data_IF_008527460541
#
_entry.id   IF_008527460541
#
_cell.length_a   1.000
_cell.length_b   1.000
_cell.length_c   1.000
_cell.angle_alpha   90.00
_cell.angle_beta   90.00
_cell.angle_gamma   90.00
#
_symmetry.space_group_name_H-M   'P 1'
#
loop_
_entity.id
_entity.type
_entity.pdbx_description
1 polymer ?
2 polymer ?
3 non-polymer ?
4 non-polymer ?
5 water ?
#
# COMPACT_ATOMS: atom_id res chain seq x y z
N UNK A 5 13.69 -1.68 -24.30
CA UNK A 5 13.82 -0.25 -24.60
C UNK A 5 13.38 0.61 -23.40
N UNK A 6 13.03 -0.07 -22.32
CA UNK A 6 12.46 0.52 -21.12
C UNK A 6 13.09 -0.19 -19.91
N UNK A 7 13.06 0.43 -18.74
CA UNK A 7 13.61 -0.22 -17.55
C UNK A 7 12.83 -1.48 -17.21
N UNK A 8 13.53 -2.51 -16.71
CA UNK A 8 12.91 -3.77 -16.34
C UNK A 8 13.18 -4.03 -14.85
N UNK A 9 12.13 -4.46 -14.15
CA UNK A 9 12.16 -4.83 -12.73
C UNK A 9 11.81 -6.31 -12.69
N UNK A 10 12.63 -7.12 -12.02
CA UNK A 10 12.47 -8.57 -11.98
C UNK A 10 11.99 -9.04 -10.60
N UNK A 11 11.13 -10.05 -10.61
CA UNK A 11 10.69 -10.69 -9.38
C UNK A 11 10.35 -12.14 -9.67
N UNK A 12 10.64 -13.02 -8.71
CA UNK A 12 10.21 -14.42 -8.80
C UNK A 12 9.33 -14.78 -7.62
N UNK A 13 8.33 -15.59 -7.88
CA UNK A 13 7.52 -16.19 -6.84
C UNK A 13 8.22 -17.36 -6.14
N UNK A 14 9.26 -17.94 -6.75
CA UNK A 14 9.93 -19.10 -6.19
C UNK A 14 10.74 -18.69 -4.98
N UNK A 15 10.30 -19.12 -3.81
CA UNK A 15 10.97 -18.77 -2.60
C UNK A 15 10.70 -17.36 -2.15
N UNK A 16 9.63 -16.72 -2.63
CA UNK A 16 9.40 -15.33 -2.30
C UNK A 16 9.22 -15.16 -0.80
N UNK A 17 9.66 -14.01 -0.30
CA UNK A 17 9.57 -13.67 1.11
C UNK A 17 8.92 -12.29 1.20
N UNK A 18 8.57 -11.92 2.42
CA UNK A 18 8.10 -10.56 2.67
C UNK A 18 9.12 -9.57 2.13
N UNK A 19 10.38 -9.82 2.37
CA UNK A 19 11.45 -8.91 1.99
C UNK A 19 11.61 -8.83 0.49
N UNK A 20 11.58 -9.96 -0.21
CA UNK A 20 11.79 -9.93 -1.66
C UNK A 20 10.65 -9.19 -2.33
N UNK A 21 9.42 -9.42 -1.89
CA UNK A 21 8.28 -8.74 -2.46
C UNK A 21 8.30 -7.25 -2.14
N UNK A 22 8.57 -6.90 -0.89
CA UNK A 22 8.71 -5.49 -0.52
C UNK A 22 9.78 -4.80 -1.37
N UNK A 23 10.95 -5.42 -1.52
CA UNK A 23 12.02 -4.82 -2.34
C UNK A 23 11.57 -4.67 -3.79
N UNK A 24 10.81 -5.64 -4.29
CA UNK A 24 10.27 -5.56 -5.65
C UNK A 24 9.34 -4.36 -5.81
N UNK A 25 8.39 -4.22 -4.93
CA UNK A 25 7.45 -3.11 -5.06
C UNK A 25 8.16 -1.76 -4.92
N UNK A 26 9.13 -1.67 -4.02
CA UNK A 26 9.92 -0.44 -3.92
C UNK A 26 10.56 -0.10 -5.26
N UNK A 27 11.16 -1.10 -5.92
CA UNK A 27 11.79 -0.84 -7.21
C UNK A 27 10.77 -0.41 -8.26
N UNK A 28 9.61 -1.03 -8.28
CA UNK A 28 8.56 -0.60 -9.21
C UNK A 28 8.24 0.87 -9.00
N UNK A 29 8.01 1.26 -7.76
CA UNK A 29 7.70 2.65 -7.47
C UNK A 29 8.82 3.57 -7.92
N UNK A 30 10.07 3.15 -7.71
CA UNK A 30 11.20 4.00 -8.07
C UNK A 30 11.32 4.22 -9.56
N UNK A 31 10.83 3.30 -10.37
CA UNK A 31 10.84 3.48 -11.82
C UNK A 31 9.58 4.16 -12.34
N UNK A 32 8.50 4.14 -11.59
CA UNK A 32 7.28 4.83 -12.03
C UNK A 32 7.37 6.33 -11.89
N UNK A 33 8.12 6.85 -10.93
CA UNK A 33 8.14 8.27 -10.62
C UNK A 33 9.56 8.71 -10.55
N UNK A 34 9.81 9.98 -10.86
CA UNK A 34 11.15 10.52 -10.69
C UNK A 34 11.43 10.92 -9.26
N UNK A 35 10.39 11.10 -8.45
CA UNK A 35 10.56 11.69 -7.14
C UNK A 35 10.65 13.20 -7.12
N UNK A 36 10.51 13.87 -8.27
CA UNK A 36 10.58 15.32 -8.32
C UNK A 36 9.27 16.01 -8.02
N UNK A 37 8.15 15.29 -8.04
CA UNK A 37 6.83 15.86 -7.76
C UNK A 37 6.28 15.07 -6.59
N UNK A 38 6.34 15.65 -5.40
CA UNK A 38 5.87 15.03 -4.17
C UNK A 38 4.97 16.05 -3.51
N UNK A 39 3.74 15.66 -3.22
CA UNK A 39 2.76 16.55 -2.64
C UNK A 39 2.15 15.92 -1.40
N UNK A 40 2.18 16.63 -0.28
CA UNK A 40 1.70 16.06 1.00
C UNK A 40 2.39 14.72 1.28
N UNK A 41 3.69 14.64 0.95
CA UNK A 41 4.54 13.48 1.19
C UNK A 41 4.12 12.25 0.38
N UNK A 42 3.36 12.46 -0.70
CA UNK A 42 2.98 11.41 -1.62
C UNK A 42 3.51 11.73 -3.01
N UNK A 43 4.34 10.89 -3.59
CA UNK A 43 4.78 11.09 -4.98
C UNK A 43 3.64 11.09 -5.98
N UNK A 44 3.77 11.96 -6.99
CA UNK A 44 2.82 12.05 -8.10
C UNK A 44 3.48 11.44 -9.32
N UNK A 45 2.73 10.65 -10.07
CA UNK A 45 3.19 10.06 -11.30
C UNK A 45 3.39 11.14 -12.37
N UNK A 46 4.14 10.84 -13.42
CA UNK A 46 4.33 11.81 -14.51
C UNK A 46 3.02 12.18 -15.19
N UNK A 47 2.93 13.45 -15.57
CA UNK A 47 1.82 13.92 -16.40
C UNK A 47 1.91 13.30 -17.80
N UNK A 48 0.80 12.73 -18.26
CA UNK A 48 0.76 12.10 -19.57
C UNK A 48 0.95 13.12 -20.69
N UNK A 49 0.52 14.36 -20.48
CA UNK A 49 0.48 15.33 -21.57
C UNK A 49 1.88 15.69 -22.00
N UNK A 50 2.21 15.36 -23.25
CA UNK A 50 3.51 15.60 -23.84
C UNK A 50 4.60 14.68 -23.37
N UNK A 51 4.27 13.61 -22.62
CA UNK A 51 5.30 12.76 -22.00
C UNK A 51 6.05 12.03 -23.10
N UNK A 52 7.38 12.15 -23.18
CA UNK A 52 8.12 11.49 -24.26
C UNK A 52 7.98 9.98 -24.20
N UNK A 53 7.93 9.37 -25.37
CA UNK A 53 7.66 7.93 -25.46
C UNK A 53 8.71 7.09 -24.73
N UNK A 54 9.98 7.51 -24.70
CA UNK A 54 11.00 6.74 -23.96
C UNK A 54 10.78 6.75 -22.46
N UNK A 55 9.91 7.62 -21.95
CA UNK A 55 9.63 7.72 -20.53
C UNK A 55 8.30 7.08 -20.17
N UNK A 56 7.58 6.48 -21.14
CA UNK A 56 6.16 6.19 -20.94
C UNK A 56 5.88 4.88 -20.21
N UNK A 57 6.75 3.89 -20.32
CA UNK A 57 6.49 2.56 -19.82
C UNK A 57 7.65 2.04 -18.99
N UNK A 58 7.31 1.10 -18.12
CA UNK A 58 8.32 0.27 -17.48
C UNK A 58 7.89 -1.18 -17.68
N UNK A 59 8.85 -2.09 -17.49
CA UNK A 59 8.63 -3.53 -17.69
C UNK A 59 8.81 -4.26 -16.37
N UNK A 60 7.92 -5.17 -16.08
CA UNK A 60 7.98 -5.99 -14.86
C UNK A 60 8.05 -7.45 -15.29
N UNK A 61 9.18 -8.09 -15.06
CA UNK A 61 9.38 -9.48 -15.45
C UNK A 61 9.12 -10.37 -14.23
N UNK A 62 8.19 -11.31 -14.38
CA UNK A 62 7.75 -12.18 -13.32
C UNK A 62 8.09 -13.62 -13.70
N UNK A 63 8.72 -14.38 -12.80
CA UNK A 63 9.07 -15.76 -13.08
C UNK A 63 8.56 -16.64 -11.93
N UNK A 64 8.40 -17.93 -12.21
CA UNK A 64 8.00 -18.87 -11.17
C UNK A 64 8.94 -20.05 -11.17
N UNK A 65 8.69 -21.02 -10.29
CA UNK A 65 9.63 -22.12 -10.11
C UNK A 65 9.60 -23.09 -11.27
N UNK A 66 8.55 -23.07 -12.08
CA UNK A 66 8.50 -23.92 -13.28
C UNK A 66 9.28 -23.31 -14.44
N UNK A 67 9.96 -22.20 -14.19
CA UNK A 67 10.85 -21.56 -15.14
C UNK A 67 10.08 -20.87 -16.27
N UNK A 68 8.83 -20.52 -16.00
CA UNK A 68 8.05 -19.69 -16.89
C UNK A 68 8.25 -18.25 -16.47
N UNK A 69 8.29 -17.36 -17.46
CA UNK A 69 8.44 -15.94 -17.22
C UNK A 69 7.48 -15.21 -18.15
N UNK A 70 6.88 -14.14 -17.66
CA UNK A 70 6.19 -13.20 -18.52
C UNK A 70 6.69 -11.82 -18.13
N UNK A 71 6.63 -10.88 -19.08
CA UNK A 71 7.01 -9.49 -18.79
C UNK A 71 5.79 -8.61 -19.02
N UNK A 72 5.31 -8.00 -17.95
CA UNK A 72 4.21 -7.04 -18.02
C UNK A 72 4.77 -5.66 -18.38
N UNK A 73 4.00 -4.90 -19.15
CA UNK A 73 4.31 -3.50 -19.39
C UNK A 73 3.34 -2.65 -18.59
N UNK A 74 3.87 -1.69 -17.83
CA UNK A 74 3.07 -0.74 -17.07
C UNK A 74 3.24 0.65 -17.64
N UNK A 75 2.12 1.39 -17.70
CA UNK A 75 2.10 2.79 -18.08
C UNK A 75 2.51 3.61 -16.85
N UNK A 76 3.54 4.44 -16.95
CA UNK A 76 3.98 5.19 -15.80
C UNK A 76 2.96 6.22 -15.36
N UNK A 77 2.04 6.62 -16.26
CA UNK A 77 1.10 7.68 -15.91
C UNK A 77 0.01 7.21 -14.94
N UNK A 78 -0.26 5.92 -14.89
CA UNK A 78 -1.29 5.41 -13.98
C UNK A 78 -0.89 4.12 -13.29
N UNK A 79 0.33 3.63 -13.49
CA UNK A 79 0.84 2.41 -12.89
C UNK A 79 0.11 1.14 -13.33
N UNK A 80 -0.67 1.20 -14.36
CA UNK A 80 -1.53 0.07 -14.73
C UNK A 80 -0.91 -0.74 -15.86
N UNK A 81 -1.26 -2.02 -15.88
CA UNK A 81 -0.77 -2.96 -16.89
C UNK A 81 -1.46 -2.67 -18.22
N UNK A 82 -0.66 -2.59 -19.30
CA UNK A 82 -1.18 -2.38 -20.64
C UNK A 82 -1.03 -3.59 -21.55
N UNK A 83 -0.18 -4.54 -21.19
CA UNK A 83 0.02 -5.72 -22.01
C UNK A 83 1.17 -6.52 -21.44
N UNK A 84 1.52 -7.59 -22.16
CA UNK A 84 2.61 -8.43 -21.67
C UNK A 84 3.20 -9.21 -22.83
N UNK A 85 4.37 -9.77 -22.54
CA UNK A 85 5.16 -10.63 -23.43
C UNK A 85 5.37 -11.99 -22.78
N UNK A 86 5.26 -13.02 -23.59
CA UNK A 86 5.63 -14.39 -23.20
C UNK A 86 6.46 -14.93 -24.36
N UNK A 87 7.71 -15.27 -24.08
CA UNK A 87 8.62 -15.56 -25.17
C UNK A 87 8.66 -14.42 -26.17
N UNK A 88 8.49 -14.75 -27.45
CA UNK A 88 8.48 -13.78 -28.53
C UNK A 88 7.07 -13.50 -29.05
N UNK A 89 6.08 -13.57 -28.17
CA UNK A 89 4.70 -13.16 -28.43
C UNK A 89 4.30 -12.07 -27.46
N UNK A 90 3.49 -11.12 -27.93
CA UNK A 90 3.02 -10.05 -27.07
C UNK A 90 1.52 -9.82 -27.25
N UNK A 91 0.89 -9.41 -26.14
CA UNK A 91 -0.57 -9.23 -26.04
C UNK A 91 -0.84 -7.91 -25.35
N UNK A 92 -1.75 -7.13 -25.89
CA UNK A 92 -2.07 -5.80 -25.36
C UNK A 92 -3.57 -5.64 -25.11
N UNK A 93 -3.93 -4.97 -24.02
CA UNK A 93 -5.31 -4.57 -23.88
C UNK A 93 -5.68 -3.56 -24.94
N UNK A 94 -6.98 -3.49 -25.24
CA UNK A 94 -7.46 -2.53 -26.19
C UNK A 94 -7.11 -1.11 -25.76
N UNK A 95 -6.46 -0.31 -26.60
CA UNK A 95 -6.08 1.05 -26.19
C UNK A 95 -7.22 2.04 -26.40
N UNK A 96 -7.16 3.14 -25.66
CA UNK A 96 -8.30 4.07 -25.62
C UNK A 96 -8.34 5.12 -26.75
N UNK A 97 -7.23 5.40 -27.43
CA UNK A 97 -7.21 6.40 -28.49
C UNK A 97 -6.04 6.13 -29.43
N UNK A 98 -5.92 6.96 -30.46
CA UNK A 98 -4.88 6.77 -31.46
C UNK A 98 -3.50 6.97 -30.86
N UNK A 99 -3.35 7.95 -29.95
CA UNK A 99 -2.05 8.22 -29.35
C UNK A 99 -1.60 7.01 -28.53
N UNK A 100 -2.51 6.42 -27.76
CA UNK A 100 -2.15 5.25 -26.96
C UNK A 100 -1.90 4.03 -27.84
N UNK A 101 -2.65 3.87 -28.92
CA UNK A 101 -2.38 2.75 -29.84
C UNK A 101 -1.00 2.91 -30.46
N UNK A 102 -0.60 4.15 -30.77
CA UNK A 102 0.74 4.41 -31.29
C UNK A 102 1.79 4.15 -30.21
N UNK A 103 1.49 4.58 -28.97
CA UNK A 103 2.46 4.39 -27.90
C UNK A 103 2.81 2.92 -27.73
N UNK A 104 1.81 2.03 -27.75
CA UNK A 104 2.12 0.63 -27.49
C UNK A 104 2.89 -0.04 -28.63
N UNK A 105 2.96 0.55 -29.84
CA UNK A 105 3.86 0.00 -30.86
C UNK A 105 5.33 0.11 -30.47
N UNK A 106 5.65 0.91 -29.46
CA UNK A 106 7.02 1.03 -28.97
C UNK A 106 7.37 0.01 -27.92
N UNK A 107 6.41 -0.83 -27.51
CA UNK A 107 6.64 -1.91 -26.56
C UNK A 107 6.99 -3.19 -27.28
N UNK A 108 7.98 -3.89 -26.75
CA UNK A 108 8.38 -5.19 -27.25
C UNK A 108 8.61 -5.16 -28.77
N UNK A 109 9.46 -4.21 -29.21
CA UNK A 109 9.54 -3.96 -30.66
C UNK A 109 10.22 -5.11 -31.40
N UNK A 110 10.91 -6.01 -30.70
CA UNK A 110 11.49 -7.20 -31.34
C UNK A 110 10.49 -8.34 -31.47
N UNK A 111 9.24 -8.11 -31.10
CA UNK A 111 8.18 -9.09 -31.23
C UNK A 111 7.29 -8.64 -32.39
N UNK A 112 7.19 -9.49 -33.40
CA UNK A 112 6.26 -9.30 -34.50
C UNK A 112 4.95 -10.04 -34.30
N UNK A 113 4.95 -11.11 -33.50
CA UNK A 113 3.75 -11.88 -33.18
C UNK A 113 3.02 -11.16 -32.05
N UNK A 114 2.17 -10.19 -32.44
CA UNK A 114 1.54 -9.23 -31.55
C UNK A 114 0.03 -9.29 -31.74
N UNK A 115 -0.69 -9.20 -30.63
CA UNK A 115 -2.14 -9.22 -30.67
C UNK A 115 -2.68 -8.21 -29.67
N UNK A 116 -3.67 -7.46 -30.10
CA UNK A 116 -4.41 -6.53 -29.24
C UNK A 116 -5.80 -7.12 -28.99
N UNK A 117 -6.12 -7.33 -27.73
CA UNK A 117 -7.43 -7.83 -27.33
C UNK A 117 -8.52 -6.82 -27.67
N UNK A 118 -9.73 -7.34 -27.83
CA UNK A 118 -10.90 -6.52 -28.09
C UNK A 118 -11.42 -5.84 -26.83
N UNK A 119 -10.86 -6.14 -25.67
CA UNK A 119 -11.31 -5.61 -24.41
C UNK A 119 -10.17 -4.87 -23.74
N UNK A 120 -10.54 -3.95 -22.86
CA UNK A 120 -9.61 -3.25 -22.02
C UNK A 120 -9.38 -3.97 -20.72
N UNK A 121 -8.48 -3.42 -19.92
CA UNK A 121 -8.07 -4.03 -18.68
C UNK A 121 -8.76 -3.53 -17.43
N UNK A 122 -9.85 -2.82 -17.54
CA UNK A 122 -10.55 -2.34 -16.35
C UNK A 122 -11.20 -3.52 -15.61
N UNK A 123 -11.34 -3.37 -14.29
CA UNK A 123 -11.91 -4.48 -13.50
C UNK A 123 -13.29 -4.87 -13.96
N UNK A 124 -14.14 -3.90 -14.30
CA UNK A 124 -15.50 -4.26 -14.66
C UNK A 124 -15.50 -5.26 -15.81
N UNK A 125 -14.71 -4.98 -16.84
CA UNK A 125 -14.63 -5.89 -17.97
C UNK A 125 -13.98 -7.20 -17.57
N UNK A 126 -12.85 -7.15 -16.87
CA UNK A 126 -12.14 -8.38 -16.53
C UNK A 126 -12.97 -9.30 -15.63
N UNK A 127 -13.73 -8.72 -14.68
CA UNK A 127 -14.61 -9.53 -13.85
C UNK A 127 -15.69 -10.22 -14.67
N UNK A 128 -16.27 -9.50 -15.64
CA UNK A 128 -17.25 -10.11 -16.53
C UNK A 128 -16.64 -11.27 -17.29
N UNK A 129 -15.43 -11.09 -17.83
CA UNK A 129 -14.80 -12.16 -18.61
C UNK A 129 -14.41 -13.32 -17.72
N UNK A 130 -13.96 -13.03 -16.50
CA UNK A 130 -13.54 -14.07 -15.57
C UNK A 130 -14.70 -14.85 -15.01
N UNK A 131 -15.90 -14.27 -14.99
CA UNK A 131 -17.02 -14.86 -14.30
C UNK A 131 -16.95 -14.78 -12.81
N UNK A 132 -16.12 -13.89 -12.27
CA UNK A 132 -16.04 -13.72 -10.83
C UNK A 132 -15.63 -12.30 -10.52
N UNK A 133 -16.11 -11.82 -9.39
CA UNK A 133 -15.74 -10.53 -8.83
C UNK A 133 -14.42 -10.64 -8.09
N UNK A 134 -13.75 -9.49 -7.93
CA UNK A 134 -12.50 -9.47 -7.14
C UNK A 134 -12.71 -10.05 -5.74
N UNK A 135 -13.89 -9.87 -5.14
CA UNK A 135 -14.13 -10.35 -3.78
C UNK A 135 -14.08 -11.86 -3.69
N UNK A 136 -14.10 -12.57 -4.81
CA UNK A 136 -14.07 -14.03 -4.84
C UNK A 136 -12.86 -14.59 -5.58
N UNK A 137 -11.85 -13.77 -5.84
CA UNK A 137 -10.62 -14.22 -6.47
C UNK A 137 -9.51 -14.12 -5.43
N UNK A 138 -8.92 -15.27 -5.10
CA UNK A 138 -7.86 -15.30 -4.08
C UNK A 138 -6.56 -14.69 -4.59
N UNK A 139 -5.86 -14.00 -3.70
CA UNK A 139 -4.57 -13.37 -3.95
C UNK A 139 -3.56 -13.99 -2.97
N UNK A 140 -2.29 -13.90 -3.36
CA UNK A 140 -1.19 -14.49 -2.60
C UNK A 140 -0.13 -14.96 -3.56
N UNK A 141 0.95 -15.50 -2.98
CA UNK A 141 2.06 -15.97 -3.81
C UNK A 141 1.63 -17.14 -4.70
N UNK A 142 0.80 -18.04 -4.21
CA UNK A 142 0.28 -19.13 -5.02
C UNK A 142 -0.54 -18.64 -6.19
N UNK A 143 -1.53 -17.78 -5.92
CA UNK A 143 -2.27 -17.16 -7.03
C UNK A 143 -1.36 -16.47 -8.02
N UNK A 144 -0.34 -15.76 -7.57
CA UNK A 144 0.52 -15.06 -8.51
C UNK A 144 1.32 -16.05 -9.37
N UNK A 145 1.85 -17.10 -8.76
CA UNK A 145 2.56 -18.15 -9.50
C UNK A 145 1.66 -18.73 -10.58
N UNK A 146 0.41 -19.01 -10.23
CA UNK A 146 -0.56 -19.57 -11.16
C UNK A 146 -0.94 -18.58 -12.25
N UNK A 147 -1.02 -17.30 -11.90
CA UNK A 147 -1.32 -16.28 -12.89
C UNK A 147 -0.22 -16.16 -13.92
N UNK A 148 1.04 -16.22 -13.47
CA UNK A 148 2.17 -16.21 -14.40
C UNK A 148 2.05 -17.37 -15.37
N UNK A 149 1.79 -18.57 -14.86
CA UNK A 149 1.61 -19.73 -15.72
C UNK A 149 0.48 -19.51 -16.71
N UNK A 150 -0.67 -19.03 -16.26
CA UNK A 150 -1.82 -18.85 -17.15
C UNK A 150 -1.53 -17.83 -18.25
N UNK A 151 -0.89 -16.71 -17.89
CA UNK A 151 -0.51 -15.74 -18.92
C UNK A 151 0.45 -16.37 -19.92
N UNK A 152 1.41 -17.15 -19.43
CA UNK A 152 2.35 -17.79 -20.33
C UNK A 152 1.63 -18.76 -21.26
N UNK A 153 0.75 -19.60 -20.71
CA UNK A 153 0.07 -20.60 -21.48
C UNK A 153 -0.98 -20.04 -22.42
N UNK A 154 -1.35 -18.77 -22.29
CA UNK A 154 -2.20 -18.21 -23.35
C UNK A 154 -1.46 -18.24 -24.68
N UNK A 155 -0.13 -18.09 -24.62
CA UNK A 155 0.67 -18.04 -25.83
C UNK A 155 0.88 -19.39 -26.48
N UNK A 156 0.50 -20.50 -25.83
CA UNK A 156 0.58 -21.83 -26.44
C UNK A 156 -0.80 -22.36 -26.80
N UNK A 157 -1.85 -21.56 -26.59
CA UNK A 157 -3.20 -22.05 -26.79
C UNK A 157 -3.80 -22.79 -25.62
N UNK A 158 -3.19 -22.72 -24.43
CA UNK A 158 -3.59 -23.49 -23.26
C UNK A 158 -4.35 -22.76 -22.17
N UNK A 159 -4.65 -21.48 -22.34
CA UNK A 159 -5.43 -20.73 -21.35
C UNK A 159 -6.65 -20.19 -22.07
N UNK A 160 -7.84 -20.45 -21.54
CA UNK A 160 -9.05 -19.86 -22.10
C UNK A 160 -9.28 -18.48 -21.46
N UNK A 161 -10.17 -17.69 -22.09
CA UNK A 161 -10.30 -16.29 -21.66
C UNK A 161 -10.71 -16.11 -20.21
N UNK A 162 -11.61 -16.88 -19.63
CA UNK A 162 -11.95 -16.61 -18.23
C UNK A 162 -10.75 -16.72 -17.30
N UNK A 163 -9.91 -17.75 -17.49
CA UNK A 163 -8.69 -17.89 -16.69
C UNK A 163 -7.68 -16.80 -16.99
N UNK A 164 -7.55 -16.38 -18.24
CA UNK A 164 -6.67 -15.24 -18.55
C UNK A 164 -7.14 -13.99 -17.79
N UNK A 165 -8.45 -13.72 -17.84
CA UNK A 165 -8.97 -12.52 -17.18
C UNK A 165 -8.76 -12.57 -15.67
N UNK A 166 -9.03 -13.72 -15.05
CA UNK A 166 -8.76 -13.90 -13.63
C UNK A 166 -7.30 -13.63 -13.31
N UNK A 167 -6.39 -14.12 -14.19
CA UNK A 167 -4.95 -13.97 -13.96
C UNK A 167 -4.53 -12.52 -14.09
N UNK A 168 -5.13 -11.78 -15.03
CA UNK A 168 -4.90 -10.34 -15.06
C UNK A 168 -5.37 -9.66 -13.78
N UNK A 169 -6.55 -10.05 -13.28
CA UNK A 169 -7.04 -9.45 -12.03
C UNK A 169 -6.03 -9.65 -10.90
N UNK A 170 -5.44 -10.86 -10.80
CA UNK A 170 -4.44 -11.15 -9.78
C UNK A 170 -3.23 -10.26 -9.96
N UNK A 171 -2.68 -10.21 -11.18
CA UNK A 171 -1.43 -9.47 -11.40
C UNK A 171 -1.63 -7.98 -11.16
N UNK A 172 -2.73 -7.43 -11.63
CA UNK A 172 -2.99 -6.00 -11.50
C UNK A 172 -3.06 -5.63 -10.02
N UNK A 173 -3.72 -6.44 -9.21
CA UNK A 173 -3.80 -6.11 -7.79
C UNK A 173 -2.47 -6.27 -7.09
N UNK A 174 -1.74 -7.35 -7.38
CA UNK A 174 -0.53 -7.63 -6.63
C UNK A 174 0.64 -6.79 -7.08
N UNK A 175 0.57 -6.18 -8.25
CA UNK A 175 1.65 -5.34 -8.77
C UNK A 175 1.22 -3.87 -8.83
N UNK A 176 0.25 -3.53 -9.69
CA UNK A 176 -0.19 -2.14 -9.86
C UNK A 176 -0.80 -1.56 -8.60
N UNK A 177 -1.75 -2.27 -7.97
CA UNK A 177 -2.43 -1.71 -6.81
C UNK A 177 -1.50 -1.67 -5.61
N UNK A 178 -0.61 -2.68 -5.47
CA UNK A 178 0.39 -2.66 -4.40
C UNK A 178 1.39 -1.52 -4.59
N UNK A 179 1.74 -1.20 -5.83
CA UNK A 179 2.62 -0.06 -6.03
C UNK A 179 1.90 1.23 -5.65
N UNK A 180 0.62 1.36 -6.00
CA UNK A 180 -0.15 2.58 -5.72
C UNK A 180 -0.39 2.79 -4.25
N UNK A 181 -0.66 1.71 -3.50
CA UNK A 181 -1.09 1.78 -2.11
C UNK A 181 -0.18 0.95 -1.23
N UNK A 182 0.51 1.63 -0.31
CA UNK A 182 1.27 0.89 0.70
C UNK A 182 0.37 -0.04 1.50
N UNK A 183 -0.89 0.34 1.71
CA UNK A 183 -1.78 -0.53 2.46
C UNK A 183 -2.00 -1.85 1.74
N UNK A 184 -2.12 -1.81 0.41
CA UNK A 184 -2.32 -3.02 -0.37
C UNK A 184 -1.05 -3.84 -0.43
N UNK A 185 0.09 -3.18 -0.56
CA UNK A 185 1.35 -3.91 -0.42
C UNK A 185 1.37 -4.66 0.91
N UNK A 186 0.93 -4.02 1.98
CA UNK A 186 0.87 -4.67 3.29
C UNK A 186 -0.05 -5.88 3.30
N UNK A 187 -1.21 -5.78 2.65
CA UNK A 187 -2.11 -6.94 2.58
C UNK A 187 -1.46 -8.10 1.82
N UNK A 188 -0.66 -7.81 0.79
CA UNK A 188 0.03 -8.89 0.09
C UNK A 188 1.16 -9.44 0.93
N UNK A 189 1.86 -8.58 1.68
CA UNK A 189 2.89 -9.05 2.60
C UNK A 189 2.32 -10.02 3.63
N UNK A 190 1.12 -9.74 4.14
CA UNK A 190 0.52 -10.62 5.14
C UNK A 190 0.33 -12.01 4.56
N UNK A 191 -0.19 -12.07 3.33
CA UNK A 191 -0.39 -13.35 2.67
C UNK A 191 0.93 -14.10 2.48
N UNK A 192 2.01 -13.39 2.14
CA UNK A 192 3.32 -14.06 2.04
C UNK A 192 3.79 -14.53 3.41
N UNK A 193 3.72 -13.64 4.40
CA UNK A 193 4.22 -13.94 5.74
C UNK A 193 3.57 -15.19 6.31
N UNK A 194 2.28 -15.35 6.10
CA UNK A 194 1.55 -16.47 6.65
C UNK A 194 1.33 -17.56 5.63
N UNK A 195 1.95 -17.42 4.47
CA UNK A 195 1.89 -18.45 3.43
C UNK A 195 0.44 -18.85 3.15
N UNK A 196 -0.38 -17.86 2.88
CA UNK A 196 -1.80 -18.10 2.69
C UNK A 196 -2.28 -17.41 1.42
N UNK A 197 -3.42 -17.84 0.94
CA UNK A 197 -4.13 -17.17 -0.13
C UNK A 197 -5.53 -16.83 0.34
N UNK A 198 -6.00 -15.65 -0.05
CA UNK A 198 -7.34 -15.23 0.31
C UNK A 198 -7.75 -14.06 -0.57
N UNK A 199 -9.06 -13.96 -0.74
CA UNK A 199 -9.61 -12.85 -1.52
C UNK A 199 -9.47 -11.54 -0.75
N UNK A 200 -9.38 -10.43 -1.48
CA UNK A 200 -9.31 -9.11 -0.84
C UNK A 200 -10.58 -8.73 -0.11
N UNK A 201 -10.40 -8.17 1.07
CA UNK A 201 -11.49 -7.70 1.90
C UNK A 201 -12.00 -6.37 1.36
N UNK A 202 -13.11 -5.88 1.91
CA UNK A 202 -13.70 -4.63 1.39
C UNK A 202 -12.81 -3.42 1.48
N UNK A 203 -11.91 -3.35 2.45
CA UNK A 203 -11.02 -2.19 2.51
C UNK A 203 -10.17 -2.12 1.25
N UNK A 204 -9.67 -3.27 0.80
CA UNK A 204 -8.83 -3.30 -0.39
C UNK A 204 -9.64 -2.91 -1.62
N UNK A 205 -10.77 -3.55 -1.80
CA UNK A 205 -11.60 -3.31 -2.98
C UNK A 205 -12.01 -1.84 -3.08
N UNK A 206 -12.47 -1.26 -1.98
CA UNK A 206 -12.92 0.13 -2.04
C UNK A 206 -11.75 1.09 -2.28
N UNK A 207 -10.56 0.83 -1.68
CA UNK A 207 -9.39 1.64 -2.02
C UNK A 207 -9.08 1.58 -3.50
N UNK A 208 -8.98 0.38 -4.05
CA UNK A 208 -8.75 0.25 -5.49
C UNK A 208 -9.74 1.10 -6.28
N UNK A 209 -11.00 1.02 -5.90
CA UNK A 209 -12.04 1.73 -6.64
C UNK A 209 -11.94 3.24 -6.49
N UNK A 210 -11.20 3.71 -5.49
CA UNK A 210 -11.17 5.11 -5.11
C UNK A 210 -9.86 5.81 -5.47
N UNK A 211 -8.91 5.12 -6.12
CA UNK A 211 -7.57 5.71 -6.33
C UNK A 211 -7.64 7.00 -7.11
N UNK A 212 -8.39 7.05 -8.20
CA UNK A 212 -8.46 8.29 -8.96
C UNK A 212 -9.06 9.41 -8.16
N UNK A 213 -10.15 9.13 -7.43
CA UNK A 213 -10.82 10.17 -6.66
C UNK A 213 -9.95 10.66 -5.51
N UNK A 214 -9.21 9.75 -4.87
CA UNK A 214 -8.32 10.15 -3.78
C UNK A 214 -7.19 11.02 -4.32
N UNK A 215 -6.65 10.67 -5.50
CA UNK A 215 -5.60 11.46 -6.14
C UNK A 215 -6.12 12.87 -6.42
N UNK A 216 -7.34 12.98 -6.94
CA UNK A 216 -7.97 14.29 -7.15
C UNK A 216 -8.13 15.04 -5.84
N UNK A 217 -8.71 14.39 -4.83
CA UNK A 217 -9.05 15.11 -3.61
C UNK A 217 -7.80 15.63 -2.92
N UNK A 218 -6.73 14.83 -2.94
CA UNK A 218 -5.48 15.29 -2.33
C UNK A 218 -4.89 16.47 -3.09
N UNK A 219 -4.85 16.38 -4.43
CA UNK A 219 -4.24 17.45 -5.21
C UNK A 219 -5.08 18.71 -5.25
N UNK A 220 -6.41 18.62 -5.04
CA UNK A 220 -7.30 19.78 -5.04
C UNK A 220 -7.60 20.25 -3.62
N UNK A 221 -6.99 19.65 -2.60
CA UNK A 221 -7.28 19.99 -1.22
C UNK A 221 -6.77 21.40 -0.90
N UNK A 222 -7.28 21.94 0.18
CA UNK A 222 -6.93 23.35 0.43
C UNK A 222 -6.00 23.46 1.62
N UNK A 223 -6.56 23.36 2.82
CA UNK A 223 -5.86 23.35 4.09
C UNK A 223 -5.80 21.93 4.64
N UNK A 224 -5.34 21.05 3.76
CA UNK A 224 -5.30 19.63 4.03
C UNK A 224 -6.66 19.00 4.13
N UNK A 225 -7.72 19.69 3.71
CA UNK A 225 -9.05 19.14 3.77
C UNK A 225 -9.58 18.92 2.37
N UNK A 226 -10.33 17.85 2.23
CA UNK A 226 -10.99 17.56 0.99
C UNK A 226 -12.19 18.47 0.84
N UNK A 227 -12.47 18.83 -0.41
CA UNK A 227 -13.65 19.63 -0.69
C UNK A 227 -14.92 18.84 -0.40
N UNK A 228 -14.89 17.53 -0.65
CA UNK A 228 -15.99 16.66 -0.35
C UNK A 228 -15.39 15.35 0.17
N UNK A 229 -15.98 14.76 1.19
CA UNK A 229 -15.43 13.52 1.74
C UNK A 229 -15.50 12.38 0.75
N UNK A 230 -14.61 11.42 0.96
CA UNK A 230 -14.62 10.17 0.23
C UNK A 230 -14.96 9.04 1.19
N UNK A 231 -15.86 8.16 0.78
CA UNK A 231 -16.30 7.06 1.63
C UNK A 231 -15.45 5.84 1.33
N UNK A 232 -14.87 5.26 2.38
CA UNK A 232 -14.09 4.06 2.28
C UNK A 232 -14.75 3.00 3.15
N UNK A 233 -14.22 1.79 3.11
CA UNK A 233 -14.66 0.72 3.98
C UNK A 233 -13.50 0.19 4.82
N UNK A 234 -13.85 -0.22 6.03
CA UNK A 234 -12.94 -0.92 6.91
C UNK A 234 -12.88 -2.38 6.48
N UNK A 235 -11.97 -3.10 7.11
CA UNK A 235 -11.79 -4.51 6.76
C UNK A 235 -13.09 -5.30 7.00
N UNK A 236 -13.89 -4.92 8.00
CA UNK A 236 -15.15 -5.62 8.27
C UNK A 236 -16.31 -5.13 7.42
N UNK A 237 -16.06 -4.26 6.46
CA UNK A 237 -17.07 -3.75 5.56
C UNK A 237 -17.77 -2.48 6.01
N UNK A 238 -17.57 -2.06 7.24
CA UNK A 238 -18.21 -0.85 7.72
C UNK A 238 -17.67 0.37 6.97
N UNK A 239 -18.55 1.33 6.76
CA UNK A 239 -18.26 2.50 5.97
C UNK A 239 -17.81 3.68 6.84
N UNK A 240 -16.86 4.44 6.35
CA UNK A 240 -16.39 5.64 7.02
C UNK A 240 -15.99 6.65 5.97
N UNK A 241 -15.91 7.92 6.38
CA UNK A 241 -15.60 9.03 5.49
C UNK A 241 -14.23 9.60 5.83
N UNK A 242 -13.51 9.98 4.79
CA UNK A 242 -12.21 10.64 4.93
C UNK A 242 -12.37 12.10 4.51
N UNK A 243 -11.89 13.02 5.34
CA UNK A 243 -12.04 14.45 5.07
C UNK A 243 -10.70 15.13 4.83
N UNK A 244 -9.59 14.46 5.12
CA UNK A 244 -8.30 15.16 5.06
C UNK A 244 -7.18 14.25 4.60
N UNK A 245 -6.14 14.92 4.12
CA UNK A 245 -5.03 14.29 3.46
C UNK A 245 -4.20 13.48 4.45
N UNK A 246 -3.97 14.03 5.63
CA UNK A 246 -2.94 13.49 6.52
C UNK A 246 -3.12 12.00 6.79
N UNK A 247 -4.35 11.55 7.03
CA UNK A 247 -4.54 10.15 7.40
C UNK A 247 -4.27 9.21 6.24
N UNK A 248 -4.23 9.72 5.02
CA UNK A 248 -3.97 8.89 3.85
C UNK A 248 -2.51 8.82 3.48
N UNK A 249 -1.67 9.64 4.08
CA UNK A 249 -0.25 9.65 3.76
C UNK A 249 0.39 8.27 3.88
N UNK A 250 0.20 7.50 4.95
CA UNK A 250 0.81 6.16 5.01
C UNK A 250 0.15 5.18 4.08
N UNK A 251 -1.10 5.41 3.71
CA UNK A 251 -1.91 4.48 2.93
C UNK A 251 -1.52 4.51 1.46
N UNK A 252 -1.37 5.70 0.88
CA UNK A 252 -1.18 5.90 -0.55
C UNK A 252 0.29 6.14 -0.81
N UNK A 253 0.84 5.40 -1.77
CA UNK A 253 2.25 5.54 -2.12
C UNK A 253 2.47 6.32 -3.40
N UNK A 254 1.48 6.38 -4.29
CA UNK A 254 1.60 7.10 -5.56
C UNK A 254 0.23 7.64 -5.92
N UNK A 255 0.21 8.78 -6.62
CA UNK A 255 -1.04 9.39 -7.12
C UNK A 255 -0.93 9.72 -8.60
N UNK A 256 -2.04 9.59 -9.35
CA UNK A 256 -2.07 10.00 -10.74
C UNK A 256 -2.04 11.52 -10.78
N UNK A 257 -1.36 12.09 -11.76
CA UNK A 257 -1.30 13.54 -11.91
C UNK A 257 -2.66 14.10 -12.27
N UNK A 258 -3.11 15.11 -11.55
CA UNK A 258 -4.38 15.77 -11.84
C UNK A 258 -4.21 17.22 -12.23
N UNK A 259 -3.27 17.92 -11.62
CA UNK A 259 -3.10 19.33 -11.87
C UNK A 259 -1.68 19.70 -11.48
N UNK A 260 -1.26 20.87 -11.90
CA UNK A 260 0.07 21.35 -11.52
C UNK A 260 0.11 21.63 -10.03
N UNK A 261 1.29 21.56 -9.41
CA UNK A 261 1.36 21.86 -7.98
C UNK A 261 1.11 23.33 -7.73
N UNK A 262 0.90 23.73 -6.47
CA UNK A 262 0.66 25.14 -6.19
C UNK A 262 1.86 25.97 -6.58
N UNK A 263 1.66 27.24 -6.94
CA UNK A 263 2.71 28.11 -7.49
C UNK A 263 4.06 28.07 -6.74
N UNK B 2 4.25 -14.90 22.35
CA UNK B 2 4.15 -13.55 21.80
C UNK B 2 3.58 -12.59 22.84
N UNK B 3 4.34 -11.55 23.18
CA UNK B 3 3.95 -10.57 24.17
C UNK B 3 4.44 -9.21 23.72
N UNK B 4 3.64 -8.18 23.96
CA UNK B 4 4.06 -6.79 23.82
C UNK B 4 3.79 -6.11 25.14
N UNK B 5 4.84 -5.60 25.75
CA UNK B 5 4.77 -5.05 27.11
C UNK B 5 5.04 -3.55 27.06
N UNK B 6 4.11 -2.78 27.57
CA UNK B 6 4.23 -1.33 27.57
C UNK B 6 4.58 -0.86 28.95
N UNK B 7 5.44 0.14 29.01
CA UNK B 7 5.78 0.78 30.27
C UNK B 7 5.99 2.27 29.99
N UNK B 8 6.09 3.04 31.07
CA UNK B 8 6.45 4.44 30.97
C UNK B 8 5.34 5.41 31.28
N UNK B 9 4.11 4.92 31.49
CA UNK B 9 3.00 5.82 31.72
C UNK B 9 2.99 6.37 33.16
N UNK B 10 2.11 7.33 33.38
CA UNK B 10 2.00 7.96 34.68
C UNK B 10 1.30 9.31 34.56
N UNK B 11 1.34 10.05 35.66
CA UNK B 11 0.79 11.39 35.74
C UNK B 11 1.92 12.38 35.52
N UNK B 12 1.70 13.33 34.61
CA UNK B 12 2.69 14.35 34.28
C UNK B 12 2.00 15.71 34.19
N UNK B 13 2.75 16.76 34.40
CA UNK B 13 2.17 18.09 34.38
C UNK B 13 2.01 18.58 32.93
N UNK B 14 1.05 19.49 32.68
CA UNK B 14 0.95 20.09 31.35
C UNK B 14 2.27 20.73 30.98
N UNK B 15 2.64 20.59 29.70
CA UNK B 15 3.93 21.03 29.21
C UNK B 15 5.06 20.08 29.47
N UNK B 16 4.85 19.07 30.28
CA UNK B 16 5.88 18.10 30.59
C UNK B 16 6.06 17.06 29.49
N UNK B 17 6.87 16.06 29.81
CA UNK B 17 7.29 15.07 28.85
C UNK B 17 7.22 13.68 29.48
N UNK B 18 7.05 12.68 28.63
CA UNK B 18 7.06 11.29 29.06
C UNK B 18 7.61 10.48 27.89
N UNK B 19 8.23 9.34 28.18
CA UNK B 19 8.66 8.41 27.16
C UNK B 19 8.05 7.04 27.45
N UNK B 20 7.23 6.55 26.51
CA UNK B 20 6.67 5.22 26.59
C UNK B 20 7.56 4.23 25.87
N UNK B 21 7.58 3.00 26.36
CA UNK B 21 8.31 1.89 25.77
C UNK B 21 7.35 0.77 25.42
N UNK B 22 7.62 0.07 24.32
CA UNK B 22 6.87 -1.10 23.85
C UNK B 22 7.90 -2.18 23.56
N UNK B 23 8.01 -3.21 24.41
CA UNK B 23 9.04 -4.24 24.26
C UNK B 23 8.39 -5.55 23.86
N UNK B 24 8.91 -6.18 22.81
CA UNK B 24 8.39 -7.45 22.33
C UNK B 24 9.10 -8.61 22.97
N UNK B 25 8.37 -9.74 23.08
CA UNK B 25 8.92 -11.01 23.51
C UNK B 25 8.26 -12.10 22.67
N UNK B 26 9.04 -13.10 22.30
CA UNK B 26 8.52 -14.21 21.54
C UNK B 26 8.54 -14.02 20.04
N UNK B 27 8.89 -12.83 19.57
CA UNK B 27 8.99 -12.51 18.16
C UNK B 27 9.85 -11.27 18.04
N UNK B 28 10.23 -10.93 16.81
CA UNK B 28 11.09 -9.77 16.56
C UNK B 28 10.27 -8.64 15.95
N UNK B 29 10.34 -7.46 16.58
CA UNK B 29 9.66 -6.27 16.09
C UNK B 29 10.23 -5.77 14.78
N UNK B 30 11.43 -6.23 14.41
CA UNK B 30 12.19 -5.67 13.28
C UNK B 30 11.43 -5.72 11.98
N UNK B 31 10.60 -6.74 11.79
CA UNK B 31 9.98 -6.96 10.48
C UNK B 31 8.51 -6.52 10.47
N UNK B 32 8.08 -5.73 11.44
CA UNK B 32 6.73 -5.19 11.47
C UNK B 32 6.77 -3.69 11.58
N UNK B 33 5.72 -3.08 11.08
CA UNK B 33 5.41 -1.73 11.49
C UNK B 33 4.89 -1.77 12.93
N UNK B 34 5.21 -0.75 13.69
CA UNK B 34 4.70 -0.64 15.06
C UNK B 34 3.98 0.68 15.21
N UNK B 35 2.74 0.60 15.70
CA UNK B 35 1.94 1.79 15.92
C UNK B 35 1.62 2.02 17.39
N UNK B 36 1.52 3.29 17.76
CA UNK B 36 0.93 3.71 19.03
C UNK B 36 -0.48 4.22 18.78
N UNK B 37 -1.39 3.82 19.66
CA UNK B 37 -2.81 4.14 19.61
C UNK B 37 -3.19 4.63 20.99
N UNK B 38 -4.26 5.42 21.08
CA UNK B 38 -4.71 5.90 22.38
C UNK B 38 -6.23 5.92 22.44
N UNK B 39 -6.76 5.66 23.64
CA UNK B 39 -8.19 5.63 23.92
C UNK B 39 -8.38 6.57 25.10
N UNK B 40 -9.00 7.72 24.85
CA UNK B 40 -9.41 8.68 25.85
C UNK B 40 -10.85 8.42 26.26
N UNK B 41 -11.24 8.84 27.47
CA UNK B 41 -12.59 8.55 27.95
C UNK B 41 -13.64 9.08 26.97
N UNK B 42 -14.65 8.25 26.71
CA UNK B 42 -15.74 8.65 25.85
C UNK B 42 -15.34 9.05 24.45
N UNK B 43 -14.21 8.59 23.95
CA UNK B 43 -13.76 8.99 22.63
C UNK B 43 -13.33 7.77 21.84
N UNK B 44 -13.36 7.93 20.51
CA UNK B 44 -12.92 6.87 19.61
C UNK B 44 -11.44 6.61 19.81
N UNK B 45 -11.05 5.33 19.84
CA UNK B 45 -9.64 4.98 19.89
C UNK B 45 -8.98 5.34 18.57
N UNK B 46 -7.77 5.87 18.65
CA UNK B 46 -7.19 6.58 17.54
C UNK B 46 -5.71 6.28 17.42
N UNK B 47 -5.26 6.17 16.17
CA UNK B 47 -3.85 6.09 15.90
C UNK B 47 -3.16 7.40 16.20
N UNK B 48 -1.97 7.30 16.79
CA UNK B 48 -1.16 8.43 17.23
C UNK B 48 0.11 8.56 16.38
N UNK B 49 0.82 7.44 16.20
CA UNK B 49 2.10 7.48 15.52
C UNK B 49 2.41 6.07 15.08
N UNK B 50 3.19 5.95 14.01
CA UNK B 50 3.62 4.64 13.55
C UNK B 50 5.00 4.75 12.94
N UNK B 51 5.76 3.66 13.01
CA UNK B 51 7.07 3.55 12.38
C UNK B 51 7.11 2.29 11.51
N UNK B 52 7.51 2.48 10.28
CA UNK B 52 7.59 1.40 9.30
C UNK B 52 8.76 0.47 9.59
N UNK B 53 8.63 -0.79 9.13
CA UNK B 53 9.76 -1.69 9.08
C UNK B 53 10.72 -1.35 7.93
N UNK B 54 10.36 -0.42 7.03
CA UNK B 54 11.22 -0.06 5.91
C UNK B 54 11.77 1.36 6.09
N UNK B 55 13.10 1.49 6.14
CA UNK B 55 13.76 2.79 6.06
C UNK B 55 13.37 3.75 7.18
N UNK B 56 12.79 3.24 8.26
CA UNK B 56 12.48 4.07 9.42
C UNK B 56 11.44 5.14 9.17
N UNK B 57 10.62 5.02 8.14
CA UNK B 57 9.63 6.07 7.87
C UNK B 57 8.64 6.17 9.03
N UNK B 58 8.33 7.41 9.44
CA UNK B 58 7.42 7.65 10.55
C UNK B 58 6.21 8.49 10.12
N UNK B 59 5.09 8.24 10.81
CA UNK B 59 3.84 8.93 10.53
C UNK B 59 3.19 9.34 11.85
N UNK B 60 2.48 10.47 11.81
CA UNK B 60 1.91 11.07 13.00
C UNK B 60 0.50 11.57 12.74
N UNK B 61 -0.36 11.42 13.74
CA UNK B 61 -1.63 12.13 13.72
C UNK B 61 -1.38 13.63 13.80
N UNK B 62 -2.21 14.41 13.10
CA UNK B 62 -2.04 15.86 13.12
C UNK B 62 -1.98 16.41 14.53
N UNK B 63 -2.78 15.86 15.44
CA UNK B 63 -2.88 16.40 16.79
C UNK B 63 -1.59 16.28 17.58
N UNK B 64 -0.63 15.45 17.16
CA UNK B 64 0.60 15.26 17.92
C UNK B 64 1.84 15.66 17.14
N UNK B 65 1.69 16.04 15.88
CA UNK B 65 2.83 16.45 15.06
C UNK B 65 3.61 17.57 15.73
N UNK B 66 4.94 17.44 15.73
CA UNK B 66 5.80 18.41 16.36
C UNK B 66 5.90 18.29 17.86
N UNK B 67 5.15 17.38 18.48
CA UNK B 67 5.26 17.16 19.93
C UNK B 67 5.69 15.75 20.28
N UNK B 68 5.26 14.76 19.51
CA UNK B 68 5.61 13.36 19.78
C UNK B 68 6.61 12.88 18.75
N UNK B 69 7.50 11.98 19.18
CA UNK B 69 8.46 11.33 18.29
C UNK B 69 8.50 9.83 18.56
N UNK B 70 8.33 9.02 17.50
CA UNK B 70 8.42 7.57 17.60
C UNK B 70 9.79 7.12 17.10
N UNK B 71 10.35 6.10 17.75
CA UNK B 71 11.63 5.58 17.32
C UNK B 71 11.71 4.09 17.68
N UNK B 72 12.61 3.37 17.01
CA UNK B 72 12.76 1.95 17.27
C UNK B 72 14.21 1.62 17.56
N UNK B 73 14.43 0.78 18.57
CA UNK B 73 15.75 0.23 18.88
C UNK B 73 15.67 -1.26 18.56
N UNK B 74 16.11 -1.61 17.36
CA UNK B 74 16.03 -2.97 16.89
C UNK B 74 16.82 -3.91 17.80
N UNK B 75 17.99 -3.45 18.28
CA UNK B 75 18.83 -4.31 19.11
C UNK B 75 18.13 -4.71 20.40
N UNK B 76 17.23 -3.85 20.88
CA UNK B 76 16.46 -4.11 22.09
C UNK B 76 15.04 -4.62 21.79
N UNK B 77 14.68 -4.80 20.52
CA UNK B 77 13.34 -5.29 20.19
C UNK B 77 12.27 -4.44 20.87
N UNK B 78 12.45 -3.12 20.83
CA UNK B 78 11.64 -2.14 21.55
C UNK B 78 11.39 -0.92 20.68
N UNK B 79 10.19 -0.34 20.84
CA UNK B 79 9.82 0.91 20.18
C UNK B 79 9.46 1.89 21.28
N UNK B 80 9.78 3.16 21.05
CA UNK B 80 9.54 4.22 22.02
C UNK B 80 8.64 5.32 21.45
N UNK B 81 7.89 5.95 22.34
CA UNK B 81 7.13 7.15 22.00
C UNK B 81 7.56 8.25 22.98
N UNK B 82 8.31 9.22 22.47
CA UNK B 82 8.70 10.39 23.24
C UNK B 82 7.60 11.44 23.11
N UNK B 83 7.03 11.84 24.24
CA UNK B 83 5.89 12.74 24.26
C UNK B 83 6.32 14.01 24.98
N UNK B 84 6.46 15.09 24.23
CA UNK B 84 6.81 16.40 24.77
C UNK B 84 5.63 17.36 24.67
N UNK B 85 5.71 18.45 25.43
CA UNK B 85 4.71 19.51 25.37
C UNK B 85 3.31 18.95 25.59
N UNK B 86 3.18 18.12 26.61
CA UNK B 86 1.94 17.39 26.82
C UNK B 86 0.80 18.33 27.18
N UNK B 87 -0.40 17.98 26.70
CA UNK B 87 -1.61 18.76 26.91
C UNK B 87 -2.65 17.89 27.60
N UNK B 88 -3.59 18.54 28.28
CA UNK B 88 -4.69 17.82 28.90
C UNK B 88 -5.33 16.85 27.91
N UNK B 89 -5.45 17.25 26.63
CA UNK B 89 -6.10 16.44 25.63
C UNK B 89 -5.34 15.15 25.31
N UNK B 90 -4.11 14.99 25.80
CA UNK B 90 -3.33 13.78 25.59
C UNK B 90 -3.63 12.68 26.60
N UNK B 91 -4.38 13.00 27.65
CA UNK B 91 -4.76 11.99 28.64
C UNK B 91 -5.51 10.85 27.98
N UNK B 92 -5.02 9.64 28.21
CA UNK B 92 -5.60 8.46 27.55
C UNK B 92 -4.84 7.22 27.99
N UNK B 93 -5.40 6.06 27.70
CA UNK B 93 -4.64 4.82 27.73
C UNK B 93 -3.94 4.68 26.38
N UNK B 94 -2.64 4.42 26.41
CA UNK B 94 -1.83 4.29 25.20
C UNK B 94 -1.46 2.83 24.99
N UNK B 95 -1.62 2.39 23.74
CA UNK B 95 -1.39 1.01 23.35
C UNK B 95 -0.39 0.97 22.22
N UNK B 96 0.45 -0.06 22.19
CA UNK B 96 1.19 -0.34 20.97
C UNK B 96 0.66 -1.60 20.30
N UNK B 97 0.90 -1.70 19.00
CA UNK B 97 0.41 -2.82 18.22
C UNK B 97 1.32 -3.03 17.01
N UNK B 98 1.45 -4.27 16.60
CA UNK B 98 2.10 -4.64 15.36
C UNK B 98 1.11 -4.55 14.21
N UNK B 99 1.64 -4.17 13.06
CA UNK B 99 0.94 -4.21 11.79
C UNK B 99 1.97 -4.52 10.72
N UNK B 100 1.49 -4.95 9.54
CA UNK B 100 2.43 -5.14 8.43
C UNK B 100 3.00 -3.80 7.99
N UNK B 101 2.11 -2.84 7.74
CA UNK B 101 2.47 -1.49 7.29
C UNK B 101 1.65 -0.50 8.11
N UNK B 102 2.15 0.72 8.20
CA UNK B 102 1.47 1.75 9.01
C UNK B 102 0.11 2.11 8.42
N UNK B 103 -0.91 2.18 9.27
CA UNK B 103 -2.23 2.62 8.87
C UNK B 103 -2.88 3.62 9.80
N UNK B 104 -2.30 3.86 10.98
CA UNK B 104 -2.92 4.64 12.04
C UNK B 104 -4.31 4.12 12.40
N UNK B 105 -4.61 2.87 12.07
CA UNK B 105 -5.84 2.25 12.53
C UNK B 105 -7.07 2.51 11.69
N UNK B 106 -6.95 3.20 10.56
CA UNK B 106 -8.17 3.71 9.93
C UNK B 106 -9.03 2.62 9.29
N UNK B 107 -8.48 1.44 8.98
CA UNK B 107 -9.25 0.36 8.38
C UNK B 107 -9.64 -0.69 9.41
N UNK B 108 -9.46 -0.41 10.70
CA UNK B 108 -9.75 -1.37 11.74
C UNK B 108 -8.55 -2.23 12.06
N UNK B 109 -8.73 -3.13 13.01
CA UNK B 109 -7.67 -4.06 13.39
C UNK B 109 -7.45 -5.09 12.30
N UNK B 110 -6.19 -5.39 12.01
CA UNK B 110 -5.89 -6.48 11.13
C UNK B 110 -6.01 -7.81 11.86
N UNK B 111 -6.38 -8.88 11.15
CA UNK B 111 -6.60 -10.17 11.82
C UNK B 111 -5.37 -10.73 12.52
N UNK B 112 -4.17 -10.38 12.06
CA UNK B 112 -2.93 -10.90 12.61
C UNK B 112 -2.15 -9.86 13.39
N UNK B 113 -2.72 -8.68 13.61
CA UNK B 113 -2.07 -7.66 14.40
C UNK B 113 -2.11 -8.06 15.88
N UNK B 114 -1.08 -7.68 16.61
CA UNK B 114 -0.96 -8.05 18.01
C UNK B 114 -0.86 -6.78 18.83
N UNK B 115 -1.69 -6.66 19.85
CA UNK B 115 -1.79 -5.46 20.65
C UNK B 115 -1.32 -5.70 22.08
N UNK B 116 -0.67 -4.70 22.67
CA UNK B 116 -0.38 -4.74 24.09
C UNK B 116 -1.59 -4.34 24.90
N UNK B 117 -1.42 -4.41 26.21
CA UNK B 117 -2.51 -4.19 27.17
C UNK B 117 -2.69 -2.74 27.59
N UNK B 118 -1.73 -1.87 27.31
CA UNK B 118 -1.93 -0.44 27.51
C UNK B 118 -1.25 0.11 28.76
N UNK B 119 -1.00 1.42 28.73
CA UNK B 119 -0.48 2.18 29.87
C UNK B 119 -1.26 3.47 29.96
N UNK B 120 -1.63 3.87 31.17
CA UNK B 120 -2.36 5.14 31.36
C UNK B 120 -1.40 6.31 31.41
N UNK B 121 -1.74 7.35 30.68
CA UNK B 121 -1.06 8.64 30.70
C UNK B 121 -2.09 9.67 31.12
N UNK B 122 -1.79 10.41 32.19
CA UNK B 122 -2.71 11.45 32.64
C UNK B 122 -1.93 12.75 32.69
N UNK B 123 -2.45 13.78 32.02
CA UNK B 123 -1.81 15.10 31.97
C UNK B 123 -2.66 16.02 32.83
N UNK B 124 -2.11 16.39 34.00
CA UNK B 124 -2.84 17.25 34.91
C UNK B 124 -1.84 17.82 35.91
N UNK B 125 -2.13 19.01 36.40
CA UNK B 125 -1.28 19.61 37.43
C UNK B 125 -1.54 19.03 38.81
N UNK B 126 -2.69 18.43 39.04
CA UNK B 126 -3.09 18.03 40.37
C UNK B 126 -2.99 16.52 40.51
N UNK B 127 -2.78 16.02 41.72
CA UNK B 127 -2.60 14.58 41.91
C UNK B 127 -3.89 13.80 41.62
N UNK B 128 -3.76 12.48 41.57
CA UNK B 128 -4.83 11.62 41.08
C UNK B 128 -4.63 10.20 41.62
N UNK B 129 -5.47 9.29 41.13
CA UNK B 129 -5.41 7.88 41.50
C UNK B 129 -4.08 7.27 41.08
N UNK B 130 -3.41 6.47 41.96
CA UNK B 130 -2.20 5.80 41.46
C UNK B 130 -2.51 4.73 40.42
#
# INVERSE_FOLDING_TARGET
IFPKQYPIINFTTAGATVQSYTNFIRAVRGRLTTGADVRHEIPVLPNRVGLPINQRFILVELSNHAELSVTLALDVTNAYVVGYRAGNSAYFFHPDNQEDAEAITHLFTDVQNRYTFAFGGNYDRLEQLAGNLRENIELGNGPLEEAISALYYYSTGGTQLPTLARSFIICIQMISEAARFQYIEGEMRTRIRYNRRSAPDPSVITLENSWGRLSTAIQESNQGAFASPIQLQRRNGSKFSVYDVSILIPIIALMVYRCAPPPSSQF
QVQLAETGGGLVQPGGSLRLSCAASGFTLDDYAIGWFRQAPGKEREGVSCISSSDGRTYYADSVKGRFTISRDNAKNTVYLQMNSLKSEDTAVYYCATEEVCTLGIFGHGPDDYWGQGTQVTVSSEPKTPKPQ
#
